data_IF_328934307062
#
_entry.id   IF_328934307062
#
_cell.length_a   1.000
_cell.length_b   1.000
_cell.length_c   1.000
_cell.angle_alpha   90.00
_cell.angle_beta   90.00
_cell.angle_gamma   90.00
#
_symmetry.space_group_name_H-M   'P 1'
#
loop_
_entity.id
_entity.type
_entity.pdbx_description
1 polymer ?
#
# COMPACT_ATOMS: atom_id res chain seq x y z
N UNK A 1 7.27 9.89 32.87
CA UNK A 1 7.03 9.30 31.33
C UNK A 1 6.03 8.32 31.33
N UNK A 2 5.10 8.42 30.03
CA UNK A 2 3.80 8.15 29.93
C UNK A 2 4.24 6.77 29.73
N UNK A 3 3.85 5.81 30.19
CA UNK A 3 3.76 4.30 29.74
C UNK A 3 2.81 4.24 28.26
N UNK A 4 3.74 3.91 27.25
CA UNK A 4 2.93 3.42 26.12
C UNK A 4 2.00 2.08 26.48
N UNK A 5 1.04 1.91 26.93
CA UNK A 5 0.56 1.36 27.50
C UNK A 5 0.02 -0.04 25.84
N UNK A 6 -1.07 -1.21 26.06
CA UNK A 6 -1.04 -1.84 25.06
C UNK A 6 -2.26 -1.23 24.48
N UNK A 7 -2.81 -0.45 24.85
CA UNK A 7 -3.85 0.71 24.22
C UNK A 7 -2.87 0.82 23.09
N UNK A 8 -1.50 0.84 22.51
CA UNK A 8 -0.95 1.59 21.61
C UNK A 8 -1.20 0.31 20.17
N UNK A 9 -0.49 -0.31 21.23
CA UNK A 9 -0.47 -1.68 20.10
C UNK A 9 -1.43 -2.42 19.31
N UNK A 10 -2.66 -2.53 20.18
CA UNK A 10 -4.09 -2.39 19.44
C UNK A 10 -4.48 -1.90 18.22
N UNK A 11 -3.92 -0.23 18.25
CA UNK A 11 -4.03 0.67 17.34
C UNK A 11 -3.27 0.53 16.12
N UNK A 12 -2.10 0.14 16.52
CA UNK A 12 -1.11 0.07 15.75
C UNK A 12 -1.19 -1.39 14.14
N UNK A 13 -1.79 -2.33 15.19
CA UNK A 13 -2.09 -3.28 14.79
C UNK A 13 -3.35 -3.07 13.64
N UNK A 14 -4.39 -1.99 14.15
CA UNK A 14 -5.76 -1.91 13.48
C UNK A 14 -5.23 -1.27 12.13
N UNK A 15 -4.12 0.05 12.22
CA UNK A 15 -3.70 0.78 11.25
C UNK A 15 -3.07 0.23 10.11
N UNK A 16 -2.41 -1.28 10.26
CA UNK A 16 -1.85 -1.89 9.59
C UNK A 16 -2.40 -3.13 8.86
N UNK A 17 -3.50 -3.74 9.10
CA UNK A 17 -4.66 -4.03 8.90
C UNK A 17 -5.32 -3.10 7.73
N UNK A 18 -5.56 -2.25 8.12
CA UNK A 18 -6.64 -1.01 7.00
C UNK A 18 -5.55 -0.94 5.75
N UNK A 19 -3.89 -0.94 6.07
CA UNK A 19 -3.11 -0.40 5.08
C UNK A 19 -2.85 -1.32 3.79
N UNK A 20 -2.86 -3.15 4.47
CA UNK A 20 -2.85 -4.04 3.79
C UNK A 20 -4.09 -3.86 2.96
N UNK A 21 -5.19 -4.09 3.69
CA UNK A 21 -6.30 -3.79 2.70
C UNK A 21 -6.35 -3.17 1.22
N UNK A 22 -6.14 -1.60 1.64
CA UNK A 22 -5.90 -0.24 0.73
C UNK A 22 -4.33 -1.03 -0.33
N UNK A 23 -3.81 -1.70 0.18
CA UNK A 23 -2.55 -2.07 -0.86
C UNK A 23 -3.32 -2.88 -1.65
N UNK A 24 -4.00 -4.22 -1.12
CA UNK A 24 -4.38 -5.02 -2.04
C UNK A 24 -5.54 -4.65 -2.93
N UNK A 25 -6.18 -3.62 -2.52
CA UNK A 25 -7.58 -2.82 -3.45
C UNK A 25 -6.75 -2.29 -4.94
N UNK A 26 -6.11 -1.50 -4.39
CA UNK A 26 -5.00 -0.98 -5.36
C UNK A 26 -4.38 -1.57 -6.06
N UNK A 27 -3.86 -2.52 -5.71
CA UNK A 27 -3.50 -3.85 -6.91
C UNK A 27 -4.27 -4.01 -8.24
N UNK A 28 -5.46 -4.88 -7.14
CA UNK A 28 -6.74 -4.92 -7.96
C UNK A 28 -7.21 -3.75 -8.92
N UNK A 29 -7.50 -2.69 -8.56
CA UNK A 29 -7.19 -1.71 -9.69
C UNK A 29 -6.01 -1.48 -10.63
N UNK A 30 -5.24 -1.48 -10.28
CA UNK A 30 -4.02 -1.17 -11.13
C UNK A 30 -3.83 -2.84 -12.20
N UNK A 31 -4.10 -3.86 -12.08
CA UNK A 31 -4.46 -4.50 -13.32
C UNK A 31 -5.89 -4.54 -13.67
N UNK A 32 -6.77 -4.16 -13.58
CA UNK A 32 -8.09 -3.41 -14.09
C UNK A 32 -8.05 -2.34 -15.10
N UNK A 33 -7.28 -0.95 -14.52
CA UNK A 33 -6.22 -0.33 -15.53
C UNK A 33 -5.63 -1.06 -16.87
N UNK A 34 -4.82 -2.06 -16.42
CA UNK A 34 -4.04 -2.69 -17.30
C UNK A 34 -4.86 -3.63 -18.61
N UNK A 35 -5.66 -3.97 -17.98
CA UNK A 35 -6.66 -5.16 -19.11
C UNK A 35 -7.35 -4.24 -19.92
N UNK A 36 -7.91 -3.24 -19.69
CA UNK A 36 -8.58 -1.77 -19.99
C UNK A 36 -7.69 -0.73 -21.59
N UNK A 37 -6.26 -0.60 -20.93
CA UNK A 37 -5.60 -0.36 -21.63
C UNK A 37 -5.17 -1.30 -22.81
N UNK A 38 -4.84 -2.84 -22.57
CA UNK A 38 -5.13 -3.33 -23.71
C UNK A 38 -6.33 -3.97 -24.52
N UNK A 39 -7.42 -3.98 -24.29
CA UNK A 39 -8.64 -3.85 -24.81
C UNK A 39 -8.74 -2.28 -25.68
N UNK A 40 -8.40 -1.36 -25.19
CA UNK A 40 -8.29 -0.06 -26.07
C UNK A 40 -7.62 -0.14 -27.26
N UNK A 41 -6.58 -0.82 -26.97
CA UNK A 41 -4.98 -0.86 -27.98
C UNK A 41 -5.49 -1.67 -29.09
N UNK A 42 -6.48 -3.15 -28.78
CA UNK A 42 -6.89 -3.74 -30.01
C UNK A 42 -8.09 -3.14 -30.58
N UNK A 43 -8.61 -2.86 -29.83
CA UNK A 43 -9.71 -1.98 -30.86
C UNK A 43 -9.31 -0.89 -31.78
N UNK A 44 -8.45 -0.30 -31.12
CA UNK A 44 -8.08 0.92 -31.80
C UNK A 44 -7.26 0.34 -33.10
N UNK A 45 -6.32 -1.15 -32.72
CA UNK A 45 -6.20 -2.07 -34.36
C UNK A 45 -6.95 -2.28 -34.93
N UNK A 46 -8.38 -2.65 -34.55
CA UNK A 46 -9.26 -2.97 -35.48
C UNK A 46 -10.11 -2.16 -36.23
N UNK A 47 -10.01 -0.98 -35.70
CA UNK A 47 -10.49 0.06 -36.47
C UNK A 47 -10.12 0.34 -37.12
N UNK A 48 -8.31 0.89 -37.13
CA UNK A 48 -7.33 0.87 -37.95
C UNK A 48 -7.43 -0.23 -39.52
N UNK A 49 -7.31 -1.24 -39.52
CA UNK A 49 -7.95 -2.51 -40.57
C UNK A 49 -9.26 -1.91 -41.15
N UNK A 50 -10.43 -1.73 -40.45
CA UNK A 50 -11.50 -1.80 -40.81
C UNK A 50 -11.78 -0.64 -42.13
N UNK A 51 -10.86 0.33 -41.69
CA UNK A 51 -10.56 2.16 -42.24
C UNK A 51 -10.00 1.33 -43.68
N UNK A 52 -8.86 0.28 -43.22
CA UNK A 52 -7.82 -0.09 -44.75
C UNK A 52 -8.95 -0.42 -45.78
N UNK A 53 -10.00 -1.81 -45.18
CA UNK A 53 -10.99 -2.10 -46.18
C UNK A 53 -11.99 -1.28 -46.95
N UNK A 54 -12.30 -0.18 -45.93
CA UNK A 54 -13.05 0.77 -46.55
C UNK A 54 -12.59 1.32 -47.78
N UNK A 55 -11.07 1.47 -47.52
CA UNK A 55 -10.58 2.20 -48.91
C UNK A 55 -10.46 1.52 -50.19
N UNK A 56 -10.29 0.53 -49.71
CA UNK A 56 -10.21 -0.76 -50.55
C UNK A 56 -11.33 -1.13 -51.83
N UNK A 57 -12.47 -1.57 -50.93
CA UNK A 57 -13.84 -1.84 -51.68
C UNK A 57 -14.44 -0.58 -52.48
N UNK A 58 -13.69 0.49 -52.85
CA UNK A 58 -14.60 1.63 -53.54
C UNK A 58 -14.22 1.61 -54.81
N UNK A 59 -14.21 0.37 -55.52
CA UNK A 59 -14.44 0.49 -56.96
C UNK A 59 -15.80 0.15 -57.66
N UNK A 60 -16.13 1.16 -58.44
CA UNK A 60 -17.38 0.97 -59.21
C UNK A 60 -19.27 1.02 -59.06
N UNK A 61 -19.61 2.16 -58.59
CA UNK A 61 -20.48 2.77 -58.90
C UNK A 61 -20.89 3.94 -58.24
N UNK A 62 -20.66 5.17 -59.36
CA UNK A 62 -20.43 6.68 -59.78
C UNK A 62 -21.64 6.95 -58.98
N UNK A 63 -21.20 8.21 -58.10
CA UNK A 63 -21.80 9.70 -57.39
C UNK A 63 -22.78 9.51 -56.47
N UNK A 64 -23.62 8.35 -56.18
CA UNK A 64 -24.34 7.81 -54.78
C UNK A 64 -23.38 7.54 -53.54
N UNK A 65 -23.09 6.79 -54.40
CA UNK A 65 -21.50 5.93 -53.45
C UNK A 65 -20.33 7.00 -52.87
N UNK A 66 -19.96 7.73 -53.91
CA UNK A 66 -19.05 8.89 -52.83
C UNK A 66 -19.52 9.96 -51.85
N UNK A 67 -21.04 10.12 -51.64
CA UNK A 67 -21.12 10.60 -50.53
C UNK A 67 -21.25 9.94 -49.44
N UNK A 68 -21.75 8.83 -49.15
CA UNK A 68 -21.80 7.36 -48.56
C UNK A 68 -20.53 7.09 -47.95
N UNK A 69 -19.44 6.94 -49.04
CA UNK A 69 -17.87 6.88 -48.97
C UNK A 69 -17.51 7.95 -47.96
N UNK A 70 -17.47 9.34 -47.89
CA UNK A 70 -17.06 10.38 -47.72
C UNK A 70 -17.54 10.25 -46.18
N UNK A 71 -18.78 9.94 -46.39
CA UNK A 71 -19.84 9.85 -44.78
C UNK A 71 -19.01 8.93 -44.17
N UNK A 72 -19.00 7.76 -44.24
CA UNK A 72 -18.09 6.36 -43.41
C UNK A 72 -16.96 6.94 -43.55
N UNK A 73 -16.02 7.82 -43.97
CA UNK A 73 -14.25 7.64 -43.77
C UNK A 73 -14.55 8.86 -42.52
N UNK A 74 -15.60 9.72 -42.86
CA UNK A 74 -15.90 10.59 -41.87
C UNK A 74 -16.36 10.15 -39.94
N UNK A 75 -16.84 9.09 -40.16
CA UNK A 75 -17.39 8.23 -38.85
C UNK A 75 -15.91 7.32 -38.64
N UNK A 76 -15.73 6.80 -39.94
CA UNK A 76 -14.31 6.24 -38.82
C UNK A 76 -13.14 6.82 -38.73
N UNK A 77 -12.70 8.07 -39.25
CA UNK A 77 -11.82 9.25 -38.58
C UNK A 77 -12.46 9.26 -37.24
N UNK A 78 -13.82 10.19 -36.82
CA UNK A 78 -14.61 10.06 -35.59
C UNK A 78 -14.17 9.07 -34.51
N UNK A 79 -14.26 7.71 -35.12
CA UNK A 79 -14.17 6.62 -33.57
C UNK A 79 -12.85 6.41 -33.81
N UNK A 80 -11.71 6.83 -34.78
CA UNK A 80 -9.89 6.42 -34.94
C UNK A 80 -10.28 7.68 -33.52
N UNK A 81 -10.42 8.84 -33.76
CA UNK A 81 -9.84 10.08 -32.42
C UNK A 81 -10.33 9.54 -31.21
N UNK A 82 -12.02 9.11 -31.27
CA UNK A 82 -12.32 8.74 -30.07
C UNK A 82 -11.79 7.41 -29.33
N UNK A 83 -11.44 6.53 -30.10
CA UNK A 83 -10.38 4.97 -29.50
C UNK A 83 -8.83 6.01 -29.12
N UNK A 84 -8.07 6.71 -29.80
CA UNK A 84 -6.97 7.67 -29.17
C UNK A 84 -7.25 8.26 -27.90
N UNK A 85 -8.25 8.85 -27.81
CA UNK A 85 -8.38 9.69 -26.49
C UNK A 85 -8.48 8.85 -25.52
N UNK A 86 -9.54 7.50 -25.91
CA UNK A 86 -9.62 7.00 -24.52
C UNK A 86 -8.46 5.89 -24.08
N UNK A 87 -7.63 5.61 -24.79
CA UNK A 87 -6.38 5.33 -25.36
C UNK A 87 -5.24 5.50 -23.96
N UNK A 88 -5.37 7.22 -24.37
CA UNK A 88 -4.43 8.23 -23.74
C UNK A 88 -5.32 8.32 -22.11
N UNK A 89 -6.46 8.47 -21.87
CA UNK A 89 -7.40 8.35 -20.83
C UNK A 89 -6.77 7.64 -20.11
N UNK A 90 -6.88 5.97 -20.46
CA UNK A 90 -6.47 4.38 -20.34
C UNK A 90 -4.92 4.75 -19.05
N UNK A 91 -3.93 5.25 -20.27
CA UNK A 91 -2.57 5.53 -20.10
C UNK A 91 -2.77 6.72 -18.84
N UNK A 92 -3.12 7.86 -18.28
CA UNK A 92 -3.63 8.80 -17.31
C UNK A 92 -3.66 8.15 -16.02
N UNK A 93 -4.90 7.12 -16.11
CA UNK A 93 -5.30 6.46 -15.60
C UNK A 93 -4.25 4.73 -14.57
N UNK A 94 -3.59 4.19 -15.80
CA UNK A 94 -2.74 3.64 -15.11
C UNK A 94 -1.41 4.36 -14.61
N UNK A 95 -1.12 5.44 -14.95
CA UNK A 95 0.08 6.04 -14.39
C UNK A 95 -0.40 6.67 -12.94
N UNK A 96 -1.44 7.20 -12.31
CA UNK A 96 -1.90 7.00 -11.27
C UNK A 96 -1.68 6.29 -10.60
N UNK A 97 -2.85 5.22 -10.89
CA UNK A 97 -2.66 3.80 -10.17
C UNK A 97 -1.62 3.32 -9.60
N UNK A 98 -0.36 3.42 -10.56
CA UNK A 98 0.89 3.14 -9.73
C UNK A 98 1.66 4.11 -9.28
N UNK A 99 1.40 5.64 -9.26
CA UNK A 99 1.87 6.46 -8.14
C UNK A 99 1.38 5.89 -6.94
N UNK A 100 0.11 5.92 -6.83
CA UNK A 100 -0.89 5.28 -5.55
C UNK A 100 -0.59 4.18 -5.40
N UNK A 101 -0.10 3.31 -5.99
CA UNK A 101 0.01 1.59 -5.18
C UNK A 101 1.78 2.04 -4.83
N UNK A 102 3.31 2.61 -5.05
CA UNK A 102 3.77 3.17 -4.60
C UNK A 102 3.85 3.81 -3.21
N UNK A 103 3.12 4.97 -3.26
CA UNK A 103 2.51 5.69 -1.99
C UNK A 103 2.02 4.75 -0.65
N UNK A 104 0.82 3.75 -1.37
CA UNK A 104 0.39 2.58 -0.04
C UNK A 104 1.58 1.43 0.57
N UNK A 105 2.47 1.32 -0.83
CA UNK A 105 3.62 0.45 -0.13
C UNK A 105 4.71 0.80 0.84
N UNK A 106 4.79 2.61 0.62
CA UNK A 106 5.48 2.84 1.35
C UNK A 106 5.13 3.30 2.84
N UNK A 107 4.06 3.49 2.70
CA UNK A 107 3.13 3.60 4.31
C UNK A 107 2.92 2.07 4.43
N UNK A 108 2.69 0.79 4.32
CA UNK A 108 3.00 -0.35 4.28
C UNK A 108 3.93 -0.95 5.14
N UNK A 109 5.25 -0.01 4.22
CA UNK A 109 6.90 -0.18 4.59
C UNK A 109 6.83 0.31 6.52
N UNK A 110 6.39 1.18 6.62
CA UNK A 110 6.71 2.06 7.87
C UNK A 110 5.61 1.76 9.39
N UNK A 111 4.37 1.22 8.51
CA UNK A 111 3.59 0.55 9.67
C UNK A 111 4.01 -0.82 10.10
N UNK A 112 4.66 -1.63 8.88
CA UNK A 112 5.57 -2.88 9.46
C UNK A 112 6.64 -2.35 10.27
N UNK A 113 7.41 -1.30 10.20
CA UNK A 113 8.74 -1.45 11.04
C UNK A 113 8.45 -0.44 12.39
N UNK A 114 6.82 0.37 12.27
CA UNK A 114 6.22 0.79 14.13
C UNK A 114 6.02 -0.67 14.32
N UNK A 115 4.78 -1.41 13.99
CA UNK A 115 4.58 -2.64 14.75
C UNK A 115 5.99 -3.53 15.04
N UNK A 116 6.95 -3.58 14.61
CA UNK A 116 8.15 -4.61 14.99
C UNK A 116 8.72 -3.58 16.33
N UNK A 117 8.77 -2.30 16.58
CA UNK A 117 9.50 -1.80 17.46
C UNK A 117 8.38 -1.50 18.75
N UNK A 118 6.94 -1.43 18.46
CA UNK A 118 5.91 -1.99 18.87
C UNK A 118 5.68 -3.05 19.96
N UNK A 119 6.60 -4.44 19.30
CA UNK A 119 6.60 -5.68 19.20
C UNK A 119 7.77 -5.69 20.84
N UNK A 120 8.85 -5.23 20.58
CA UNK A 120 10.25 -4.90 21.18
C UNK A 120 9.87 -4.49 22.45
N UNK A 121 9.58 -3.16 22.65
CA UNK A 121 9.14 -2.21 23.99
C UNK A 121 8.02 -3.70 24.18
N UNK A 122 6.90 -3.70 24.12
CA UNK A 122 6.52 -4.94 24.81
C UNK A 122 6.94 -5.76 25.34
N UNK A 123 7.91 -6.68 24.87
CA UNK A 123 8.49 -7.33 25.38
C UNK A 123 9.69 -6.90 26.16
N UNK A 124 10.48 -6.14 26.27
CA UNK A 124 10.89 -5.38 27.75
C UNK A 124 10.40 -5.05 28.16
N UNK A 125 8.81 -4.09 28.81
CA UNK A 125 8.01 -3.94 29.28
C UNK A 125 7.62 -5.68 30.52
N UNK A 126 7.63 -6.62 29.45
CA UNK A 126 7.06 -7.85 30.00
C UNK A 126 8.43 -8.15 31.16
N UNK A 127 9.89 -7.98 30.42
CA UNK A 127 10.90 -8.21 31.21
C UNK A 127 10.81 -7.56 32.84
N UNK A 128 10.83 -6.10 32.49
CA UNK A 128 10.82 -4.90 33.62
C UNK A 128 9.87 -5.70 34.79
N UNK A 129 8.38 -5.57 34.36
CA UNK A 129 7.27 -6.19 35.06
C UNK A 129 7.91 -7.50 35.63
N UNK A 130 8.23 -8.69 35.19
CA UNK A 130 9.20 -9.91 36.24
C UNK A 130 10.27 -9.05 37.24
N UNK A 131 10.96 -8.16 36.61
CA UNK A 131 11.81 -7.85 37.93
C UNK A 131 11.20 -7.18 38.72
N UNK A 132 10.04 -5.90 38.44
CA UNK A 132 9.23 -5.69 39.47
C UNK A 132 8.94 -6.52 40.72
N UNK A 133 8.54 -7.25 40.14
CA UNK A 133 7.45 -8.85 40.92
C UNK A 133 8.87 -8.99 42.19
N UNK A 134 9.80 -9.65 41.67
CA UNK A 134 10.50 -10.11 42.46
C UNK A 134 11.42 -9.01 43.21
N UNK A 135 11.75 -8.05 42.98
CA UNK A 135 12.08 -6.64 43.82
C UNK A 135 11.17 -6.81 44.94
N UNK A 136 9.84 -6.74 44.44
CA UNK A 136 8.05 -6.47 45.55
C UNK A 136 8.40 -8.15 46.43
N UNK A 137 8.45 -8.74 46.26
CA UNK A 137 8.89 -9.99 46.80
C UNK A 137 10.04 -10.02 48.07
N UNK A 138 10.83 -9.75 47.74
CA UNK A 138 12.35 -9.55 48.31
C UNK A 138 11.73 -7.95 49.60
N UNK A 139 11.68 -6.99 48.73
CA UNK A 139 11.50 -6.41 49.95
C UNK A 139 10.20 -6.61 50.93
N UNK A 140 8.97 -7.56 50.60
CA UNK A 140 7.99 -7.92 51.70
C UNK A 140 8.85 -8.91 52.36
N UNK A 141 9.63 -10.13 52.04
CA UNK A 141 10.29 -10.84 52.74
C UNK A 141 11.55 -9.89 53.67
N UNK A 142 12.29 -9.18 53.26
CA UNK A 142 12.82 -8.42 54.73
C UNK A 142 12.14 -7.51 55.46
N UNK A 143 10.60 -7.16 55.17
CA UNK A 143 9.84 -6.72 56.15
C UNK A 143 8.60 -7.76 57.32
N UNK A 144 9.55 -9.37 57.35
CA UNK A 144 9.11 -9.87 58.02
C UNK A 144 9.87 -9.72 59.47
N UNK A 145 8.93 -9.89 60.85
CA UNK A 145 9.17 -9.96 62.01
C UNK A 145 10.60 -10.82 62.36
N UNK A 146 10.83 -11.63 61.74
CA UNK A 146 11.58 -12.64 62.29
C UNK A 146 12.88 -12.73 61.42
N UNK A 147 13.52 -12.02 60.67
CA UNK A 147 15.02 -11.45 60.24
C UNK A 147 15.66 -11.10 61.18
N UNK A 148 16.47 -11.48 62.17
CA UNK A 148 17.68 -10.73 62.94
C UNK A 148 18.55 -10.88 62.11
N UNK A 149 18.90 -9.11 62.12
CA UNK A 149 20.32 -8.76 61.71
C UNK A 149 21.07 -8.91 60.23
N UNK A 150 20.35 -8.91 59.39
CA UNK A 150 21.33 -8.70 58.20
C UNK A 150 22.15 -7.60 58.13
N UNK A 151 23.13 -7.54 58.70
CA UNK A 151 24.11 -6.20 58.35
C UNK A 151 24.81 -6.84 56.95
N UNK A 152 24.32 -5.66 55.65
CA UNK A 152 24.88 -5.36 54.90
C UNK A 152 25.91 -4.68 54.68
N UNK A 153 27.02 -5.04 54.17
CA UNK A 153 28.40 -4.53 54.35
C UNK A 153 28.40 -4.08 52.98
N UNK A 154 28.61 -2.81 52.36
CA UNK A 154 28.81 -2.42 51.36
C UNK A 154 30.60 -1.39 51.26
N UNK A 155 31.60 -2.15 50.66
CA UNK A 155 33.03 -1.85 50.97
C UNK A 155 33.19 -0.86 50.05
N UNK A 156 33.16 0.28 51.16
CA UNK A 156 33.43 1.59 49.52
C UNK A 156 35.18 1.58 49.61
N UNK A 157 35.46 1.33 48.72
CA UNK A 157 36.93 1.19 47.82
C UNK A 157 37.38 3.30 47.93
N UNK A 158 37.78 3.45 48.09
CA UNK A 158 38.56 5.15 48.22
C UNK A 158 39.42 4.62 47.38
N UNK A 159 39.72 4.95 45.89
CA UNK A 159 40.67 4.66 45.10
C UNK A 159 41.34 6.51 45.35
N UNK A 160 42.73 6.42 46.22
CA UNK A 160 43.32 7.44 45.59
C UNK A 160 44.04 7.89 44.97
N UNK A 161 44.20 9.17 44.30
CA UNK A 161 44.75 9.16 43.00
C UNK A 161 46.09 9.08 42.94
#
# INVERSE_FOLDING_TARGET
MPSLGPASFDTDKESFEKDKERFEKNKERFERDKERFERNKERFEIDKEKFKINKEGSSSQGKVRNRLGKLRNRQGNIQKRQGKERFEIDKESFEIDKEMFEEVKERFEIDKESFEIDTEMFDEDKERFKVDKEIGILVRNCQQPNFQNIRITVPFQVATL
#
